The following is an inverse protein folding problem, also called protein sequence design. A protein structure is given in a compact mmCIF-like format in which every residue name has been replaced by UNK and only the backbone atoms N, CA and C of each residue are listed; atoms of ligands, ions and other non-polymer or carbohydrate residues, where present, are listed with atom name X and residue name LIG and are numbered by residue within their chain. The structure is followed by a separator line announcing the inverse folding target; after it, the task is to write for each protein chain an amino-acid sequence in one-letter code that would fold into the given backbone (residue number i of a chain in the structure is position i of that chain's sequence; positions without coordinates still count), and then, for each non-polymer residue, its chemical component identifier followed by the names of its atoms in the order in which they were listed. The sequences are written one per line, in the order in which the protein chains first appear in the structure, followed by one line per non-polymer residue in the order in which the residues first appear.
data_IF_761607594024
#
_entry.id   IF_761607594024
#
_cell.length_a   1.000
_cell.length_b   1.000
_cell.length_c   1.000
_cell.angle_alpha   90.00
_cell.angle_beta   90.00
_cell.angle_gamma   90.00
#
_symmetry.space_group_name_H-M   'P 1'
#
loop_
_entity.id
_entity.type
_entity.pdbx_description
1 polymer ?
#
# COMPACT_ATOMS: atom_id res chain seq x y z
N UNK A 1 1.67 -8.50 12.35
CA UNK A 1 1.07 -7.47 13.62
C UNK A 1 -0.56 -8.44 14.05
N UNK A 2 -1.02 -9.41 13.39
CA UNK A 2 -1.97 -10.10 14.08
C UNK A 2 -2.26 -10.33 14.95
N UNK A 3 -1.41 -10.87 15.84
CA UNK A 3 -0.69 -11.34 17.00
C UNK A 3 -1.28 -10.91 17.83
N UNK A 4 -0.15 -9.70 17.58
CA UNK A 4 0.39 -8.79 18.75
C UNK A 4 -0.29 -7.58 18.76
N UNK A 5 -1.22 -7.15 17.66
CA UNK A 5 -1.94 -5.84 17.31
C UNK A 5 -3.26 -5.55 17.18
N UNK A 6 -3.68 -7.26 16.68
CA UNK A 6 -5.13 -7.84 16.43
C UNK A 6 -5.67 -7.08 14.77
N UNK A 7 -4.12 -6.43 14.15
CA UNK A 7 -4.11 -5.99 12.74
C UNK A 7 -4.89 -7.23 11.45
N UNK A 8 -6.22 -7.13 10.48
CA UNK A 8 -6.30 -5.39 10.31
C UNK A 8 -7.39 -4.63 11.40
N UNK A 9 -8.13 -5.50 12.08
CA UNK A 9 -9.65 -5.01 12.85
C UNK A 9 -9.26 -4.07 13.92
N UNK A 10 -8.03 -4.40 14.80
CA UNK A 10 -7.79 -2.78 15.64
C UNK A 10 -7.99 -1.77 14.89
N UNK A 11 -7.78 -1.36 13.55
CA UNK A 11 -8.12 -0.09 12.78
C UNK A 11 -9.39 0.32 12.91
N UNK A 12 -10.80 -0.51 13.37
CA UNK A 12 -11.86 -0.42 13.29
C UNK A 12 -12.56 0.05 15.03
N UNK A 13 -11.04 -0.35 15.78
CA UNK A 13 -11.78 -0.94 17.56
C UNK A 13 -11.84 0.92 17.93
N UNK A 14 -12.41 1.10 19.13
CA UNK A 14 -11.90 2.54 19.76
C UNK A 14 -10.75 2.88 20.25
N UNK A 15 -10.46 4.06 20.43
CA UNK A 15 -9.00 4.68 20.78
C UNK A 15 -8.76 4.01 21.76
N UNK A 16 -9.63 3.76 22.93
CA UNK A 16 -8.97 3.33 24.52
C UNK A 16 -8.35 1.72 23.83
N UNK A 17 -8.93 1.14 23.29
CA UNK A 17 -8.05 -0.36 22.69
C UNK A 17 -7.14 -0.32 22.08
N UNK A 18 -7.62 0.49 20.90
CA UNK A 18 -5.96 0.43 20.15
C UNK A 18 -5.00 1.38 20.33
N UNK A 19 -4.95 2.52 21.60
CA UNK A 19 -3.89 2.86 22.33
C UNK A 19 -2.97 2.19 23.01
N UNK A 20 -3.89 1.83 24.36
CA UNK A 20 -3.52 0.78 24.69
C UNK A 20 -2.99 -0.32 24.36
N UNK A 21 -3.79 -1.68 23.14
CA UNK A 21 -2.76 -2.45 22.50
C UNK A 21 -1.07 -2.32 22.30
N UNK A 22 -1.49 -0.41 21.06
CA UNK A 22 -0.14 -0.30 20.71
C UNK A 22 0.45 -0.33 21.94
N UNK A 23 0.18 0.84 22.77
CA UNK A 23 1.34 0.70 23.76
C UNK A 23 1.72 -0.48 24.42
N UNK A 24 1.26 -0.94 24.46
CA UNK A 24 1.42 -2.46 25.39
C UNK A 24 2.47 -3.42 24.10
N UNK A 25 2.15 -3.21 23.19
CA UNK A 25 2.85 -3.87 22.05
C UNK A 25 4.07 -3.10 21.25
N UNK A 26 4.53 -1.64 21.81
CA UNK A 26 5.55 -1.04 21.04
C UNK A 26 6.58 -1.47 20.27
N UNK A 27 7.31 -2.14 21.09
CA UNK A 27 8.54 -2.71 20.69
C UNK A 27 8.16 -3.64 19.13
N UNK A 28 7.05 -4.10 18.79
CA UNK A 28 6.79 -4.51 17.83
C UNK A 28 5.62 -3.74 16.49
N UNK A 29 4.80 -2.81 17.35
CA UNK A 29 3.89 -2.33 16.52
C UNK A 29 4.72 -0.75 15.96
N UNK A 30 5.86 -0.26 16.27
CA UNK A 30 6.42 1.11 15.86
C UNK A 30 7.40 0.60 14.90
N UNK A 31 8.11 -0.35 14.87
CA UNK A 31 8.91 -0.67 13.59
C UNK A 31 8.17 -1.53 12.34
N UNK A 32 6.88 -1.90 12.76
CA UNK A 32 5.97 -2.81 11.83
C UNK A 32 5.52 -1.72 10.68
N UNK A 33 4.76 -0.34 11.59
CA UNK A 33 4.33 0.55 10.65
C UNK A 33 5.46 1.38 10.31
N UNK A 34 6.55 1.56 10.86
CA UNK A 34 7.75 2.04 10.04
C UNK A 34 8.18 1.19 9.24
N UNK A 35 8.35 0.07 8.89
CA UNK A 35 8.21 -0.69 8.11
C UNK A 35 6.87 -0.48 6.47
N UNK A 36 6.18 -0.45 6.85
CA UNK A 36 4.56 -0.13 6.20
C UNK A 36 4.91 1.63 5.69
N UNK A 37 5.28 2.63 6.26
CA UNK A 37 5.64 3.69 5.65
C UNK A 37 6.87 3.62 4.57
N UNK A 38 8.05 2.91 4.66
CA UNK A 38 9.10 2.20 3.78
C UNK A 38 8.68 1.81 2.55
N UNK A 39 7.69 1.19 2.74
CA UNK A 39 6.99 0.26 1.27
C UNK A 39 6.27 1.52 0.33
N UNK A 40 5.61 2.29 0.92
CA UNK A 40 5.06 3.25 0.29
C UNK A 40 6.50 3.85 -0.50
N UNK A 41 7.23 4.80 0.38
CA UNK A 41 8.33 5.21 -0.24
C UNK A 41 8.92 4.47 -1.42
N UNK A 42 9.37 3.20 -0.87
CA UNK A 42 9.79 1.87 -1.88
C UNK A 42 9.30 2.19 -3.70
N UNK A 43 8.30 2.22 -3.11
CA UNK A 43 6.71 2.08 -4.27
C UNK A 43 6.98 2.86 -5.37
N UNK A 44 7.08 4.55 -4.77
CA UNK A 44 7.17 5.15 -5.63
C UNK A 44 8.63 5.01 -6.33
N UNK A 45 9.86 4.42 -5.74
CA UNK A 45 11.42 4.28 -6.46
C UNK A 45 10.99 3.63 -7.31
N UNK A 46 10.29 2.22 -7.04
CA UNK A 46 9.83 1.07 -8.43
C UNK A 46 9.09 1.94 -9.57
N UNK A 47 8.16 2.36 -9.37
CA UNK A 47 7.03 2.95 -9.88
C UNK A 47 7.95 3.68 -10.82
N UNK A 48 9.16 4.31 -10.65
CA UNK A 48 10.12 5.20 -11.50
C UNK A 48 10.79 4.65 -12.12
N UNK A 49 11.43 3.59 -11.56
CA UNK A 49 12.33 2.57 -12.27
C UNK A 49 11.37 1.55 -13.84
N UNK A 50 10.21 1.23 -13.10
CA UNK A 50 9.40 0.59 -14.20
C UNK A 50 9.55 1.53 -15.19
N UNK A 51 9.11 2.72 -15.33
CA UNK A 51 8.47 3.93 -15.93
C UNK A 51 9.92 4.25 -17.05
N UNK A 52 11.39 3.37 -16.73
CA UNK A 52 12.24 4.19 -17.27
C UNK A 52 13.03 2.72 -17.69
N UNK A 53 12.80 2.01 -17.32
CA UNK A 53 13.45 0.49 -17.83
C UNK A 53 12.14 -0.33 -19.02
N UNK A 54 11.26 -0.13 -18.69
CA UNK A 54 10.72 -0.31 -20.09
C UNK A 54 10.43 0.07 -21.33
N UNK A 55 10.93 1.66 -21.10
CA UNK A 55 10.60 2.36 -22.17
C UNK A 55 9.65 3.03 -22.69
N UNK A 56 8.81 3.58 -21.53
CA UNK A 56 7.76 3.50 -21.25
C UNK A 56 7.84 5.46 -21.81
N UNK A 57 8.78 6.19 -21.91
CA UNK A 57 8.99 7.31 -21.95
C UNK A 57 7.90 8.06 -22.91
N UNK A 58 7.26 7.62 -23.82
CA UNK A 58 6.89 8.20 -24.83
C UNK A 58 4.81 8.08 -24.44
N UNK A 59 5.34 7.49 -23.48
CA UNK A 59 3.60 6.76 -23.73
C UNK A 59 2.98 7.95 -22.36
N UNK A 60 1.68 8.11 -23.01
CA UNK A 60 0.91 9.62 -22.12
C UNK A 60 0.84 8.29 -21.09
N UNK A 61 -0.06 7.11 -21.40
CA UNK A 61 -0.79 6.27 -20.49
C UNK A 61 0.26 5.71 -19.24
N UNK A 62 2.14 5.34 -19.85
CA UNK A 62 2.49 4.97 -19.17
C UNK A 62 2.93 6.00 -17.68
N UNK A 63 2.66 7.43 -18.27
CA UNK A 63 3.23 8.61 -17.72
C UNK A 63 2.01 8.75 -16.44
N UNK A 64 1.03 8.47 -16.75
CA UNK A 64 -0.08 8.87 -16.16
C UNK A 64 -0.13 7.61 -14.73
N UNK A 65 0.03 6.08 -15.21
CA UNK A 65 0.06 5.41 -14.30
C UNK A 65 1.43 5.30 -13.25
N UNK A 66 2.29 5.98 -13.62
CA UNK A 66 3.84 6.23 -12.74
C UNK A 66 3.45 7.72 -11.98
N UNK A 67 2.73 8.81 -12.39
CA UNK A 67 2.03 9.58 -11.81
C UNK A 67 1.44 8.57 -10.40
N UNK A 68 0.29 7.99 -11.17
CA UNK A 68 -0.68 7.41 -9.64
C UNK A 68 -0.02 6.50 -8.78
N UNK A 69 1.27 6.01 -9.31
CA UNK A 69 2.30 5.14 -8.48
C UNK A 69 2.68 5.68 -7.71
N UNK A 70 3.29 6.74 -7.99
CA UNK A 70 3.95 7.48 -6.46
C UNK A 70 3.10 8.27 -5.59
N UNK A 71 2.11 8.72 -6.07
CA UNK A 71 1.06 9.44 -5.37
C UNK A 71 0.47 8.43 -4.29
N UNK A 72 0.16 7.03 -4.76
CA UNK A 72 -0.21 5.98 -4.11
C UNK A 72 0.84 5.71 -2.96
N UNK A 73 2.33 5.63 -3.63
CA UNK A 73 2.96 5.61 -2.63
C UNK A 73 3.49 6.58 -1.25
N UNK A 74 2.89 7.59 -2.02
CA UNK A 74 3.18 9.29 -1.13
C UNK A 74 1.88 9.26 -0.14
N UNK A 75 0.67 8.79 -0.51
CA UNK A 75 -0.50 8.72 0.17
C UNK A 75 -0.16 7.63 1.25
N UNK A 76 -0.24 6.57 1.06
CA UNK A 76 -0.04 5.73 1.90
C UNK A 76 0.99 5.74 3.00
N UNK A 77 2.11 6.24 2.45
CA UNK A 77 3.44 6.43 3.49
C UNK A 77 3.13 7.85 4.93
N UNK A 78 2.40 8.55 4.80
CA UNK A 78 1.59 9.71 5.29
C UNK A 78 0.19 8.85 6.11
N UNK A 79 -0.27 7.95 5.22
CA UNK A 79 -1.17 7.37 6.24
C UNK A 79 -0.18 6.21 7.51
N UNK A 80 0.68 6.11 7.15
CA UNK A 80 1.33 5.01 7.85
C UNK A 80 2.32 6.10 9.15
N UNK A 81 3.22 7.13 8.63
CA UNK A 81 4.28 7.22 8.93
C UNK A 81 3.52 7.92 10.68
N UNK A 82 2.69 8.41 10.52
CA UNK A 82 1.51 8.84 11.68
C UNK A 82 1.85 8.12 13.35
N UNK A 83 1.77 6.74 13.08
CA UNK A 83 1.56 5.52 13.44
C UNK A 83 2.81 5.66 14.76
N UNK A 84 4.22 5.00 13.92
CA UNK A 84 5.24 5.25 14.62
C UNK A 84 5.60 6.47 15.79
N UNK A 85 5.19 8.09 15.49
CA UNK A 85 5.18 9.24 16.25
C UNK A 85 3.76 9.65 16.98
N UNK A 86 3.22 9.88 15.73
CA UNK A 86 1.75 10.34 16.51
C UNK A 86 1.24 9.48 17.66
N UNK A 87 0.41 8.07 16.48
CA UNK A 87 -0.11 6.64 17.97
C UNK A 87 0.59 6.88 19.03
N UNK A 88 1.98 6.33 18.89
CA UNK A 88 2.92 5.93 19.77
C UNK A 88 2.93 7.34 21.14
N UNK A 89 3.01 8.78 20.59
CA UNK A 89 2.87 9.68 21.87
C UNK A 89 1.83 9.64 22.10
N UNK A 90 0.51 9.96 21.24
CA UNK A 90 -0.95 9.65 22.33
C UNK A 90 -1.38 8.82 23.19
N UNK A 91 -0.25 7.13 22.56
CA UNK A 91 -0.63 5.76 23.39
C UNK A 91 0.31 6.26 24.79
N UNK A 92 1.35 6.70 24.66
CA UNK A 92 2.46 7.34 25.98
C UNK A 92 1.44 8.27 27.09
N UNK A 93 0.61 9.02 26.20
CA UNK A 93 -0.27 9.85 27.12
C UNK A 93 -1.53 9.33 27.55
N UNK A 94 -1.92 8.15 26.96
CA UNK A 94 -3.29 8.05 27.16
C UNK A 94 -3.11 7.53 28.42
N UNK A 95 -1.77 6.44 28.88
CA UNK A 95 -1.52 5.35 29.72
C UNK A 95 -1.72 5.93 31.24
N UNK A 96 -1.21 7.37 31.16
CA UNK A 96 -1.09 8.40 32.20
C UNK A 96 -2.18 9.10 32.84
N UNK A 97 -3.53 9.30 31.76
CA UNK A 97 -4.23 10.18 32.00
C UNK A 97 -5.65 10.08 32.96
N UNK A 98 -5.71 11.11 32.89
CA UNK A 98 -7.02 11.32 33.89
C UNK A 98 -8.45 11.02 32.82
N UNK A 99 -9.68 11.35 33.12
CA UNK A 99 -11.01 11.43 32.62
C UNK A 99 -10.55 12.65 31.26
N UNK A 100 -10.67 13.39 32.26
CA UNK A 100 -10.64 14.95 31.16
C UNK A 100 -9.70 15.12 30.27
N UNK A 101 -8.07 14.95 30.76
CA UNK A 101 -7.13 14.58 29.33
C UNK A 101 -7.70 13.49 28.37
N UNK A 102 -8.04 12.44 28.93
CA UNK A 102 -8.77 11.24 27.61
C UNK A 102 -9.73 11.91 26.25
N UNK A 103 -10.33 13.01 26.95
CA UNK A 103 -11.55 13.27 26.07
C UNK A 103 -10.12 14.20 24.82
N UNK A 104 -9.58 14.99 25.15
CA UNK A 104 -8.58 15.55 24.43
C UNK A 104 -7.65 14.51 23.41
N UNK A 105 -7.08 13.63 24.29
CA UNK A 105 -6.54 12.83 23.78
C UNK A 105 -7.37 11.91 22.64
N UNK A 106 -8.63 11.42 22.50
CA UNK A 106 -9.60 11.14 21.87
C UNK A 106 -10.17 11.88 20.21
N UNK A 107 -10.42 13.09 20.79
CA UNK A 107 -10.44 14.52 19.87
C UNK A 107 -9.28 14.70 19.11
N UNK A 108 -7.73 14.56 19.08
CA UNK A 108 -6.56 14.23 18.30
C UNK A 108 -7.14 13.21 17.31
N UNK A 109 -6.61 12.33 18.52
CA UNK A 109 -7.03 10.61 17.76
C UNK A 109 -7.88 10.50 16.61
N UNK A 110 -8.79 10.72 16.87
CA UNK A 110 -10.29 10.77 15.87
C UNK A 110 -9.96 11.90 14.91
N UNK A 111 -9.58 13.18 14.83
CA UNK A 111 -9.33 13.80 13.84
C UNK A 111 -7.83 13.27 12.87
N UNK A 112 -6.93 12.80 13.31
CA UNK A 112 -5.90 12.49 12.56
C UNK A 112 -6.63 10.84 12.05
N UNK A 113 -7.02 9.76 13.08
CA UNK A 113 -7.84 8.88 12.00
C UNK A 113 -8.32 8.94 10.59
N UNK A 114 -9.21 10.15 11.01
CA UNK A 114 -10.32 10.02 9.88
C UNK A 114 -9.23 10.87 8.52
N UNK A 115 -8.67 11.94 9.10
CA UNK A 115 -8.10 12.64 7.75
C UNK A 115 -6.68 11.71 7.10
N UNK A 116 -5.86 11.97 8.46
CA UNK A 116 -4.44 10.98 7.67
C UNK A 116 -4.86 9.56 7.28
N UNK A 117 -5.76 8.89 7.71
CA UNK A 117 -5.95 7.57 8.00
C UNK A 117 -6.68 7.45 6.64
N UNK A 118 -7.81 7.49 7.39
CA UNK A 118 -9.11 7.10 6.48
C UNK A 118 -8.75 7.82 5.25
N UNK A 119 -8.93 9.44 4.73
CA UNK A 119 -9.13 9.74 3.79
C UNK A 119 -7.55 9.90 3.32
N UNK A 120 -6.89 10.18 3.84
CA UNK A 120 -5.27 10.66 2.87
C UNK A 120 -4.90 9.00 2.72
N UNK A 121 -4.36 7.95 4.04
CA UNK A 121 -3.69 6.78 4.10
C UNK A 121 -4.80 6.32 3.50
N UNK A 122 -5.88 5.71 3.06
CA UNK A 122 -7.02 4.54 2.58
C UNK A 122 -7.38 5.12 1.04
N UNK A 123 -8.25 5.76 1.54
CA UNK A 123 -9.30 6.41 0.71
C UNK A 123 -8.27 6.83 -1.07
N UNK A 124 -7.47 8.14 -0.72
CA UNK A 124 -6.50 8.42 -1.94
C UNK A 124 -5.24 7.56 -2.08
N UNK A 125 -4.90 6.86 -0.95
CA UNK A 125 -4.25 5.77 -1.88
C UNK A 125 -4.64 4.90 -2.55
N UNK A 126 -6.13 4.00 -1.91
CA UNK A 126 -6.51 3.38 -3.29
C UNK A 126 -7.48 4.05 -4.53
N UNK A 127 -7.21 5.07 -4.24
CA UNK A 127 -7.53 5.85 -5.87
C UNK A 127 -6.22 5.87 -6.82
N UNK A 128 -5.07 6.45 -5.64
CA UNK A 128 -4.19 6.28 -6.68
C UNK A 128 -3.41 4.77 -7.84
N UNK A 129 -3.78 3.89 -6.16
CA UNK A 129 -3.54 2.19 -6.73
C UNK A 129 -4.27 2.09 -8.15
N UNK A 130 -5.30 2.08 -7.40
CA UNK A 130 -6.65 1.77 -8.62
C UNK A 130 -6.02 2.41 -10.44
N UNK A 131 -5.71 4.21 -10.00
CA UNK A 131 -5.19 4.14 -11.25
C UNK A 131 -3.94 3.80 -11.70
N UNK A 132 -2.88 3.64 -10.98
CA UNK A 132 -1.58 2.63 -11.13
C UNK A 132 -1.55 1.50 -12.27
N UNK A 133 -2.41 0.86 -11.64
CA UNK A 133 -2.51 -0.50 -11.70
C UNK A 133 -3.26 -0.35 -13.27
N UNK A 134 -4.13 -0.13 -13.27
CA UNK A 134 -5.25 0.44 -14.67
C UNK A 134 -4.17 0.99 -15.36
N UNK A 135 -3.61 2.02 -15.13
CA UNK A 135 -3.10 2.40 -16.37
C UNK A 135 -1.36 1.83 -16.26
N UNK A 136 -0.69 1.35 -15.79
CA UNK A 136 0.18 0.57 -16.32
C UNK A 136 -0.08 -1.08 -16.71
N UNK A 137 -1.17 -1.72 -16.33
CA UNK A 137 -1.33 -2.60 -16.87
C UNK A 137 -2.11 -2.20 -19.07
N UNK A 138 -3.17 -0.98 -18.93
CA UNK A 138 -3.15 -0.72 -19.89
C UNK A 138 -1.94 -0.21 -20.87
N UNK A 139 -1.24 0.00 -20.51
CA UNK A 139 0.42 0.80 -21.01
C UNK A 139 0.98 -0.28 -21.30
N UNK A 140 0.85 -1.55 -20.63
CA UNK A 140 1.42 -3.20 -21.23
C UNK A 140 0.92 -3.53 -22.20
N UNK A 141 -1.05 -3.71 -22.80
CA UNK A 141 -1.42 -4.09 -23.35
C UNK A 141 -1.26 -3.75 -24.81
N UNK A 142 -0.70 -2.09 -25.13
CA UNK A 142 0.09 -1.40 -25.74
C UNK A 142 1.22 -2.00 -26.30
N UNK A 143 2.35 -2.78 -25.92
CA UNK A 143 3.43 -3.61 -25.88
C UNK A 143 3.01 -5.56 -25.84
N UNK A 144 2.51 -5.48 -27.23
CA UNK A 144 1.81 -6.97 -27.23
C UNK A 144 3.02 -8.35 -27.37
N UNK A 145 4.59 -7.38 -27.35
CA UNK A 145 5.53 -7.93 -27.30
C UNK A 145 6.21 -8.39 -26.38
N UNK A 146 5.69 -7.89 -25.06
CA UNK A 146 6.67 -7.97 -23.75
C UNK A 146 5.83 -8.87 -22.87
N UNK A 147 4.75 -8.60 -22.92
CA UNK A 147 3.69 -8.72 -21.86
C UNK A 147 2.78 -9.29 -21.96
N UNK A 148 2.07 -10.77 -21.31
CA UNK A 148 0.90 -11.27 -22.30
C UNK A 148 -0.78 -10.56 -22.00
N UNK A 149 -1.05 -10.81 -23.02
CA UNK A 149 -2.72 -9.93 -22.57
C UNK A 149 -3.29 -10.07 -21.48
N UNK A 150 -3.38 -11.05 -21.65
CA UNK A 150 -4.10 -11.86 -20.44
C UNK A 150 -3.51 -11.27 -19.24
N UNK A 151 -2.68 -11.13 -19.14
CA UNK A 151 -2.01 -10.69 -17.33
C UNK A 151 -2.11 -9.14 -17.25
N UNK A 152 -2.12 -8.56 -18.90
CA UNK A 152 -2.72 -7.15 -18.42
C UNK A 152 -3.90 -7.06 -18.47
N UNK A 153 -4.97 -7.37 -18.97
CA UNK A 153 -6.36 -7.56 -18.59
C UNK A 153 -6.85 -8.03 -17.34
N UNK A 154 -6.11 -9.02 -16.52
CA UNK A 154 -5.95 -8.92 -15.12
C UNK A 154 -5.60 -7.61 -14.29
N UNK A 155 -4.57 -6.97 -14.50
CA UNK A 155 -4.03 -6.10 -14.09
C UNK A 155 -5.09 -4.83 -13.78
N UNK A 156 -5.64 -4.49 -15.25
CA UNK A 156 -7.29 -3.73 -15.79
C UNK A 156 -8.81 -3.86 -14.60
N UNK A 157 -8.98 -5.30 -14.26
CA UNK A 157 -9.84 -5.37 -13.75
C UNK A 157 -9.38 -5.40 -12.08
N UNK A 158 -8.43 -5.63 -11.60
CA UNK A 158 -7.85 -5.34 -10.15
C UNK A 158 -8.04 -3.71 -9.81
N UNK A 159 -7.21 -2.81 -11.02
CA UNK A 159 -7.27 -1.90 -10.72
C UNK A 159 -8.94 -1.11 -11.01
N UNK A 160 -9.86 -1.66 -11.33
CA UNK A 160 -11.34 -1.23 -11.34
C UNK A 160 -11.68 -1.46 -10.00
N UNK A 161 -11.23 -3.29 -9.51
CA UNK A 161 -11.90 -3.60 -8.50
C UNK A 161 -11.14 -2.64 -6.98
N UNK A 162 -10.22 -2.31 -7.16
CA UNK A 162 -9.67 -1.41 -6.34
C UNK A 162 -10.45 -0.30 -5.95
N UNK A 163 -10.63 0.19 -7.64
CA UNK A 163 -11.63 1.43 -7.19
C UNK A 163 -12.73 1.58 -6.71
N UNK A 164 -13.59 -0.02 -6.99
CA UNK A 164 -14.87 -0.22 -6.50
C UNK A 164 -14.56 -0.34 -4.76
N UNK A 165 -13.93 -0.88 -4.57
CA UNK A 165 -14.05 -1.29 -3.27
C UNK A 165 -13.37 -0.31 -2.00
N UNK A 166 -12.64 0.52 -2.75
CA UNK A 166 -12.35 2.54 -2.09
C UNK A 166 -13.52 3.09 -1.70
N UNK A 167 -14.88 2.49 -2.22
CA UNK A 167 -15.95 3.21 -1.51
C UNK A 167 -16.04 3.03 -0.43
N UNK A 168 -16.12 1.65 -0.15
CA UNK A 168 -16.27 1.62 1.85
C UNK A 168 -15.72 2.61 2.87
N UNK A 169 -15.03 3.39 1.98
CA UNK A 169 -14.69 4.49 3.17
C UNK A 169 -15.50 5.70 3.63
N UNK A 170 -16.27 5.37 2.24
CA UNK A 170 -17.55 6.45 2.56
C UNK A 170 -18.59 5.90 3.50
N UNK A 171 -18.45 4.48 3.89
CA UNK A 171 -19.34 4.42 4.88
C UNK A 171 -21.13 3.69 4.68
N UNK A 172 -21.81 3.51 5.24
CA UNK A 172 -23.65 3.18 4.97
C UNK A 172 -23.65 1.97 3.96
N UNK A 173 -24.06 2.35 3.22
CA UNK A 173 -24.52 1.03 2.04
C UNK A 173 -22.77 0.38 1.42
N UNK A 174 -22.05 1.62 1.36
CA UNK A 174 -20.73 1.28 0.42
C UNK A 174 -20.34 0.12 1.81
N UNK A 175 -20.35 0.16 2.87
CA UNK A 175 -19.65 -1.00 4.11
C UNK A 175 -19.19 -2.08 3.49
N UNK A 176 -20.67 -2.57 2.67
CA UNK A 176 -20.96 -3.81 2.47
C UNK A 176 -19.77 -4.35 1.21
N UNK A 177 -18.89 -3.56 0.89
CA UNK A 177 -17.49 -3.58 0.43
C UNK A 177 -16.53 -3.68 0.77
N UNK A 178 -16.53 -4.27 2.31
CA UNK A 178 -14.89 -4.68 2.88
C UNK A 178 -14.49 -6.68 2.74
N UNK A 179 -15.41 -6.91 2.48
CA UNK A 179 -15.09 -8.40 1.83
C UNK A 179 -14.56 -8.40 0.84
N UNK A 180 -14.86 -7.60 -0.24
CA UNK A 180 -14.10 -7.22 -1.36
C UNK A 180 -12.78 -6.80 -1.45
N UNK A 181 -12.31 -6.08 -0.67
CA UNK A 181 -11.49 -5.47 -0.67
C UNK A 181 -10.10 -6.41 -0.22
N UNK A 182 -10.17 -7.45 1.00
CA UNK A 182 -9.17 -8.65 1.15
C UNK A 182 -8.87 -9.60 -0.61
N UNK A 183 -9.78 -9.76 -1.52
CA UNK A 183 -10.16 -10.22 -2.32
C UNK A 183 -9.22 -9.69 -3.49
N UNK A 184 -9.32 -8.26 -3.94
CA UNK A 184 -8.78 -7.62 -4.45
C UNK A 184 -6.90 -7.27 -4.51
N UNK A 185 -7.24 -7.11 -3.11
CA UNK A 185 -5.48 -7.02 -2.65
C UNK A 185 -4.59 -8.04 -2.90
N UNK A 186 -5.55 -9.70 -2.35
CA UNK A 186 -4.90 -10.85 -2.39
C UNK A 186 -4.65 -10.96 -3.76
N UNK A 187 -5.48 -10.17 -4.87
CA UNK A 187 -5.11 -10.71 -6.53
C UNK A 187 -4.24 -9.98 -7.05
N UNK A 188 -4.35 -8.59 -6.46
CA UNK A 188 -2.81 -7.62 -6.63
C UNK A 188 -1.97 -8.11 -6.42
N UNK A 189 -1.67 -8.51 -5.03
CA UNK A 189 -0.32 -8.84 -4.78
C UNK A 189 0.50 -10.32 -5.86
N UNK A 190 -0.99 -11.39 -5.60
CA UNK A 190 -0.26 -11.78 -6.88
C UNK A 190 -0.18 -12.01 -8.24
N UNK A 191 -0.66 -10.93 -8.62
CA UNK A 191 -0.50 -9.88 -10.12
C UNK A 191 0.77 -9.49 -9.98
N UNK A 192 1.07 -8.85 -8.72
CA UNK A 192 2.95 -8.05 -8.71
C UNK A 192 3.54 -9.39 -8.61
N UNK A 193 3.16 -10.36 -7.78
CA UNK A 193 4.11 -11.25 -8.09
C UNK A 193 4.96 -11.96 -9.36
N UNK A 194 3.57 -12.02 -10.11
CA UNK A 194 3.70 -12.72 -11.52
C UNK A 194 4.35 -11.73 -12.12
N UNK A 195 3.73 -10.27 -12.03
CA UNK A 195 4.64 -9.28 -12.90
C UNK A 195 6.03 -9.25 -12.41
N UNK A 196 7.28 -8.92 -11.21
CA UNK A 196 8.47 -9.43 -11.09
C UNK A 196 8.70 -10.91 -12.24
N UNK A 197 8.18 -11.88 -11.98
CA UNK A 197 8.50 -12.74 -12.54
C UNK A 197 8.70 -12.82 -14.27
N UNK A 198 7.73 -12.18 -14.87
CA UNK A 198 7.53 -11.88 -15.94
C UNK A 198 8.89 -10.62 -16.02
N UNK A 199 9.20 -9.84 -15.56
CA UNK A 199 10.23 -8.89 -15.58
C UNK A 199 11.83 -9.41 -15.25
N UNK A 200 11.80 -10.63 -14.54
CA UNK A 200 12.85 -11.19 -14.41
C UNK A 200 13.06 -12.27 -15.08
N UNK A 201 12.05 -13.04 -16.41
CA UNK A 201 12.40 -13.82 -17.32
C UNK A 201 12.58 -13.36 -18.84
N UNK A 202 11.83 -12.19 -18.85
CA UNK A 202 11.93 -11.26 -19.98
C UNK A 202 13.65 -10.32 -20.03
N UNK A 203 13.64 -10.03 -18.70
CA UNK A 203 15.49 -9.46 -19.00
C UNK A 203 16.36 -10.09 -19.08
N UNK A 204 15.68 -11.79 -19.44
CA UNK A 204 16.99 -13.09 -19.91
C UNK A 204 17.33 -12.62 -21.56
N UNK A 205 16.52 -11.75 -21.91
CA UNK A 205 15.91 -12.04 -23.15
C UNK A 205 16.51 -10.55 -24.45
N UNK A 206 16.39 -9.56 -23.60
CA UNK A 206 16.59 -8.40 -24.23
C UNK A 206 17.74 -7.45 -23.57
N UNK A 207 18.64 -7.45 -23.11
CA UNK A 207 20.03 -7.33 -22.52
C UNK A 207 20.52 -7.97 -21.47
N UNK A 208 21.70 -8.50 -21.25
CA UNK A 208 22.80 -8.94 -20.50
C UNK A 208 22.21 -9.36 -19.44
N UNK A 209 21.73 -10.83 -18.76
CA UNK A 209 21.50 -11.08 -17.18
C UNK A 209 22.24 -10.32 -16.49
N UNK A 210 20.97 -9.99 -15.87
CA UNK A 210 20.88 -9.09 -14.51
C UNK A 210 22.49 -9.89 -13.87
N UNK A 211 23.27 -8.91 -13.26
CA UNK A 211 24.19 -9.69 -12.04
C UNK A 211 23.81 -10.46 -11.09
N UNK A 212 23.74 -11.34 -10.33
CA UNK A 212 23.37 -12.19 -9.43
C UNK A 212 23.35 -11.29 -7.99
N UNK A 213 23.88 -10.13 -7.82
CA UNK A 213 23.73 -9.23 -6.53
C UNK A 213 22.47 -8.70 -6.92
N UNK A 214 22.80 -8.33 -8.24
CA UNK A 214 21.34 -6.98 -8.28
C UNK A 214 20.18 -7.57 -8.63
N UNK A 215 20.07 -9.08 -9.00
CA UNK A 215 18.80 -10.12 -9.36
C UNK A 215 18.49 -10.61 -7.62
N UNK A 216 19.55 -11.00 -6.75
CA UNK A 216 19.30 -10.88 -5.30
C UNK A 216 19.14 -9.18 -4.47
N UNK A 217 19.50 -8.45 -5.03
CA UNK A 217 18.28 -7.26 -4.53
C UNK A 217 17.31 -7.07 -4.84
N UNK A 218 16.68 -7.26 -6.12
CA UNK A 218 15.37 -7.10 -6.54
C UNK A 218 14.65 -8.04 -5.90
N UNK A 219 15.23 -9.40 -6.09
CA UNK A 219 13.85 -10.20 -5.26
C UNK A 219 13.83 -9.91 -3.78
N UNK A 220 14.93 -9.39 -3.25
CA UNK A 220 15.15 -8.61 -1.73
C UNK A 220 14.17 -7.96 -1.28
N UNK A 221 14.21 -7.15 -2.20
CA UNK A 221 12.69 -5.60 -2.34
C UNK A 221 11.97 -6.18 -2.51
N UNK A 222 11.61 -7.18 -3.52
CA UNK A 222 10.13 -7.95 -3.82
C UNK A 222 10.14 -8.39 -2.76
N UNK A 223 10.57 -9.53 -2.03
CA UNK A 223 9.71 -10.34 -0.55
C UNK A 223 10.10 -9.20 0.44
N UNK A 224 10.86 -8.01 0.62
CA UNK A 224 10.40 -7.01 1.97
C UNK A 224 9.06 -6.18 1.53
N UNK A 225 8.93 -5.78 -0.03
CA UNK A 225 7.56 -5.35 -0.12
C UNK A 225 6.03 -6.64 0.14
N UNK A 226 6.61 -7.44 -0.59
CA UNK A 226 5.37 -8.60 -0.01
C UNK A 226 5.39 -9.36 1.36
N UNK A 227 6.24 -8.98 1.64
CA UNK A 227 5.80 -9.68 3.07
C UNK A 227 5.28 -8.45 4.08
N UNK A 228 6.21 -7.13 3.77
CA UNK A 228 5.28 -5.98 4.60
C UNK A 228 4.06 -5.57 4.34
N UNK A 229 3.66 -6.11 2.86
CA UNK A 229 1.93 -5.54 2.29
C UNK A 229 1.22 -7.37 3.20
N UNK A 230 1.64 -7.98 3.66
CA UNK A 230 0.98 -9.20 4.42
C UNK A 230 1.08 -9.14 6.13
N UNK A 231 1.69 -8.17 6.18
CA UNK A 231 1.88 -8.21 8.02
C UNK A 231 1.04 -7.41 8.48
#
# INVERSE_FOLDING_TARGET
LIIAFDFPDILRAPMETTLELFHRNRQWTVPAYYLFTLTGITTMGVVLLLYRSLDFQQSTTAFLAMVSGVLFGLTSSLGFVRWPFLMDHLATLSANAGPERLEDIRLVYESFHLYAGVSVGENFAFWFEAAWTFFFATAMLRRPGHFPKVFARVGQVIGLGTLVYSLEQFGGVFSMLGPVNMLVHTAQLGWLVALAFLLFNTGTARQGRLSLPQAATSVGLFLVLAIVSFT
#
